data_IF_883179376513
#
_entry.id   IF_883179376513
#
_cell.length_a   1.000
_cell.length_b   1.000
_cell.length_c   1.000
_cell.angle_alpha   90.00
_cell.angle_beta   90.00
_cell.angle_gamma   90.00
#
_symmetry.space_group_name_H-M   'P 1'
#
loop_
_entity.id
_entity.type
_entity.pdbx_description
1 polymer ?
#
# COMPACT_ATOMS: atom_id res chain seq x y z
N UNK A 1 25.67 -7.86 -32.34
CA UNK A 1 24.95 -7.61 -33.10
C UNK A 1 23.46 -7.55 -32.73
N UNK A 2 23.21 -6.76 -33.72
CA UNK A 2 22.34 -5.07 -33.13
C UNK A 2 20.73 -6.05 -32.94
N UNK A 3 20.52 -5.32 -31.62
CA UNK A 3 18.94 -5.47 -31.51
C UNK A 3 18.45 -4.23 -32.20
N UNK A 4 17.09 -4.99 -33.06
CA UNK A 4 16.01 -4.38 -33.70
C UNK A 4 14.98 -3.85 -33.00
N UNK A 5 14.56 -3.14 -31.97
CA UNK A 5 13.56 -2.61 -31.71
C UNK A 5 12.67 -1.76 -32.66
N UNK A 6 11.23 -2.81 -32.96
CA UNK A 6 10.43 -1.91 -33.85
C UNK A 6 9.43 -1.28 -32.78
N UNK A 7 8.89 -0.34 -32.73
CA UNK A 7 8.35 0.72 -32.46
C UNK A 7 6.86 0.49 -33.84
N UNK A 8 5.61 0.47 -33.48
CA UNK A 8 4.80 0.80 -33.83
C UNK A 8 4.22 1.71 -32.84
N UNK A 9 3.69 2.97 -33.73
CA UNK A 9 2.87 3.83 -33.55
C UNK A 9 1.39 4.08 -34.24
N UNK A 10 0.10 3.25 -33.17
CA UNK A 10 -1.09 3.75 -33.64
C UNK A 10 -1.70 4.56 -33.39
N UNK A 11 -1.97 5.91 -34.18
CA UNK A 11 -2.73 7.05 -34.31
C UNK A 11 -4.43 6.79 -33.59
N UNK A 12 -4.76 7.30 -32.91
CA UNK A 12 -6.18 6.93 -32.75
C UNK A 12 -6.97 8.77 -32.37
N UNK A 13 -7.90 9.33 -33.27
CA UNK A 13 -8.33 10.31 -33.33
C UNK A 13 -10.10 10.44 -33.66
N UNK A 14 -10.29 11.06 -32.18
CA UNK A 14 -11.49 11.70 -31.94
C UNK A 14 -12.31 12.63 -32.15
N UNK A 15 -12.80 12.67 -33.76
CA UNK A 15 -13.53 14.03 -34.05
C UNK A 15 -14.62 14.68 -33.54
N UNK A 16 -15.14 13.65 -32.70
CA UNK A 16 -16.34 14.84 -32.06
C UNK A 16 -15.07 16.19 -30.22
N UNK A 17 -14.42 15.04 -30.08
CA UNK A 17 -13.23 16.20 -29.23
C UNK A 17 -12.21 16.79 -29.51
N UNK A 18 -11.85 16.83 -30.47
CA UNK A 18 -10.48 17.47 -31.63
C UNK A 18 -9.36 16.73 -30.87
N UNK A 19 -9.04 15.60 -30.52
CA UNK A 19 -8.25 14.89 -29.79
C UNK A 19 -7.53 13.68 -30.54
N UNK A 20 -6.23 14.08 -30.74
CA UNK A 20 -5.46 12.95 -31.40
C UNK A 20 -4.34 12.54 -30.22
N UNK A 21 -4.37 10.96 -29.99
CA UNK A 21 -3.67 10.02 -29.18
C UNK A 21 -2.56 9.11 -30.02
N UNK A 22 -1.50 9.10 -29.38
CA UNK A 22 -0.30 8.64 -29.99
C UNK A 22 0.16 7.11 -29.02
N UNK A 23 -0.65 6.20 -29.24
CA UNK A 23 -0.32 4.72 -28.85
C UNK A 23 1.55 4.15 -29.24
N UNK A 24 2.07 4.20 -28.78
CA UNK A 24 3.27 3.37 -29.18
C UNK A 24 3.56 2.13 -28.47
N UNK A 25 3.63 0.96 -29.10
CA UNK A 25 3.90 -0.43 -28.09
C UNK A 25 5.19 -0.88 -29.01
N UNK A 26 6.15 -1.23 -27.81
CA UNK A 26 7.50 -1.45 -27.65
C UNK A 26 7.27 -3.29 -27.46
N UNK A 27 7.55 -3.75 -28.85
CA UNK A 27 7.61 -5.24 -28.55
C UNK A 27 9.27 -5.89 -28.44
N UNK A 28 9.59 -6.54 -27.58
CA UNK A 28 10.52 -7.71 -27.74
C UNK A 28 10.01 -9.33 -28.04
N UNK A 29 11.18 -9.17 -28.90
CA UNK A 29 10.88 -10.87 -29.30
C UNK A 29 11.37 -11.86 -28.43
N UNK A 30 10.98 -12.78 -27.65
CA UNK A 30 12.20 -13.83 -27.38
C UNK A 30 13.25 -14.86 -28.01
N UNK A 31 14.33 -14.61 -28.17
CA UNK A 31 15.05 -15.88 -28.94
C UNK A 31 15.24 -16.65 -27.62
N UNK A 32 15.04 -17.70 -27.49
CA UNK A 32 15.64 -19.22 -27.44
C UNK A 32 17.03 -19.23 -27.61
N UNK A 33 17.93 -19.86 -26.52
CA UNK A 33 19.28 -19.91 -26.77
C UNK A 33 19.89 -20.27 -25.44
N UNK A 34 20.12 -21.61 -24.89
CA UNK A 34 20.46 -22.25 -24.34
C UNK A 34 22.27 -21.60 -23.81
N UNK A 35 22.86 -20.54 -23.09
CA UNK A 35 24.23 -20.55 -22.86
C UNK A 35 24.38 -20.24 -21.42
N UNK A 36 25.00 -20.97 -21.00
CA UNK A 36 25.55 -20.52 -19.33
C UNK A 36 26.34 -19.36 -18.80
N UNK A 37 25.09 -18.81 -18.04
CA UNK A 37 25.50 -17.37 -17.60
C UNK A 37 25.96 -17.23 -16.38
N UNK A 38 27.28 -16.62 -16.35
CA UNK A 38 27.84 -16.47 -15.43
C UNK A 38 27.69 -15.03 -15.00
N UNK A 39 27.01 -14.12 -13.37
CA UNK A 39 26.22 -13.55 -12.75
C UNK A 39 27.36 -12.47 -12.90
N UNK A 40 27.50 -11.42 -13.98
CA UNK A 40 27.79 -10.35 -14.04
C UNK A 40 26.84 -9.00 -12.58
N UNK A 41 27.88 -9.12 -11.97
CA UNK A 41 27.33 -7.98 -10.73
C UNK A 41 27.96 -6.56 -10.87
N UNK A 42 26.88 -5.49 -11.22
CA UNK A 42 27.33 -4.40 -11.61
C UNK A 42 27.55 -3.18 -10.17
N UNK A 43 29.00 -3.01 -9.60
CA UNK A 43 29.33 -1.86 -9.41
C UNK A 43 28.62 -0.92 -8.63
N UNK A 44 28.97 -1.03 -7.47
CA UNK A 44 29.65 0.47 -6.70
C UNK A 44 30.94 -0.15 -5.27
N UNK A 45 32.41 0.07 -6.16
CA UNK A 45 32.96 0.23 -4.87
C UNK A 45 34.35 1.06 -5.18
N UNK A 46 33.78 2.01 -4.83
CA UNK A 46 35.88 2.41 -5.46
C UNK A 46 36.18 1.92 -4.24
N UNK A 47 37.56 1.29 -3.92
CA UNK A 47 38.25 0.00 -3.52
C UNK A 47 39.10 1.37 -2.92
N UNK A 48 38.40 2.13 -2.12
CA UNK A 48 39.79 3.18 -1.10
C UNK A 48 40.59 1.48 -0.38
N UNK A 49 41.92 1.63 -0.96
CA UNK A 49 42.74 0.75 -0.15
C UNK A 49 42.62 1.19 1.73
N UNK A 50 42.19 0.52 2.01
CA UNK A 50 42.24 1.50 3.70
C UNK A 50 43.60 0.06 4.15
N UNK A 51 44.51 0.95 4.62
CA UNK A 51 46.21 -0.38 5.13
C UNK A 51 45.05 -0.58 6.63
N UNK A 52 45.59 -2.19 6.25
CA UNK A 52 45.39 -3.19 7.45
C UNK A 52 45.44 -2.52 8.82
N UNK A 53 47.13 -1.94 9.42
CA UNK A 53 47.07 -0.96 10.53
C UNK A 53 45.86 -0.35 10.77
N UNK A 54 45.87 0.84 9.58
CA UNK A 54 44.59 1.93 10.32
C UNK A 54 43.34 1.60 10.25
N UNK A 55 42.79 0.59 9.70
CA UNK A 55 42.08 -0.14 10.38
C UNK A 55 41.86 -0.54 11.73
N UNK A 56 42.68 -1.48 11.85
CA UNK A 56 42.70 -1.82 13.60
C UNK A 56 42.82 -0.83 14.46
N UNK A 57 43.79 0.49 14.30
CA UNK A 57 44.07 2.06 15.27
C UNK A 57 42.33 2.03 14.96
N UNK A 58 41.42 2.58 14.42
CA UNK A 58 40.32 3.20 13.89
C UNK A 58 39.32 2.31 15.01
N UNK A 59 39.06 1.09 14.83
CA UNK A 59 38.45 -0.04 15.79
C UNK A 59 38.81 0.20 17.03
N UNK A 60 40.32 0.22 17.36
CA UNK A 60 40.54 0.55 18.66
C UNK A 60 40.42 1.39 19.27
N UNK A 61 40.47 2.41 18.79
CA UNK A 61 40.19 4.09 19.03
C UNK A 61 38.29 4.10 19.17
N UNK A 62 37.48 3.52 18.91
CA UNK A 62 36.29 2.93 19.07
C UNK A 62 35.68 2.10 19.87
N UNK A 63 36.72 1.68 20.60
CA UNK A 63 36.72 1.44 21.85
C UNK A 63 36.40 -0.85 21.22
N UNK A 64 36.55 -1.01 19.87
CA UNK A 64 36.20 -2.42 19.98
C UNK A 64 37.63 -3.46 19.53
N UNK A 65 37.57 -4.03 20.44
CA UNK A 65 39.20 -5.10 20.93
C UNK A 65 39.37 -5.70 19.32
N UNK A 66 40.24 -4.80 18.01
CA UNK A 66 40.25 -6.08 16.94
C UNK A 66 41.63 -6.31 16.94
N UNK A 67 41.65 -7.76 16.58
CA UNK A 67 42.52 -8.91 16.37
C UNK A 67 43.25 -8.42 15.37
N UNK A 68 44.24 -9.30 14.86
CA UNK A 68 45.48 -9.34 13.55
C UNK A 68 44.07 -9.35 12.39
N UNK A 69 44.43 -8.43 11.80
CA UNK A 69 44.06 -8.08 10.22
C UNK A 69 44.24 -8.65 9.05
N UNK A 70 44.07 -9.33 8.76
CA UNK A 70 43.94 -10.95 7.56
C UNK A 70 42.99 -10.59 6.48
N UNK A 71 43.59 -11.32 5.23
CA UNK A 71 42.22 -10.78 4.23
C UNK A 71 40.95 -11.43 4.64
N UNK A 72 41.16 -12.28 5.41
CA UNK A 72 39.57 -13.04 5.57
C UNK A 72 38.69 -12.61 6.63
N UNK A 73 39.59 -11.30 7.36
CA UNK A 73 39.07 -10.78 8.13
C UNK A 73 38.69 -9.16 7.93
N UNK A 74 39.18 -8.90 7.42
CA UNK A 74 39.17 -7.14 6.35
C UNK A 74 37.90 -7.09 6.05
N UNK A 75 36.73 -7.46 5.58
CA UNK A 75 35.74 -7.09 5.16
C UNK A 75 35.19 -7.10 6.44
N UNK A 76 34.63 -8.04 7.20
CA UNK A 76 34.27 -8.37 8.29
C UNK A 76 34.11 -6.52 9.52
N UNK A 77 35.66 -6.38 9.49
CA UNK A 77 36.02 -5.09 10.56
C UNK A 77 36.01 -3.72 9.22
N UNK A 78 35.41 -3.69 7.90
CA UNK A 78 35.43 -2.71 7.09
C UNK A 78 33.50 -2.06 7.64
N UNK A 79 33.30 -3.83 7.41
CA UNK A 79 31.58 -3.57 8.03
C UNK A 79 31.55 -3.14 9.31
N UNK A 80 32.13 -3.57 10.96
CA UNK A 80 32.25 -3.11 11.54
C UNK A 80 32.29 -1.63 11.43
N UNK A 81 33.48 -1.16 11.26
CA UNK A 81 33.75 0.55 11.31
C UNK A 81 32.68 1.03 10.56
N UNK A 82 32.11 0.69 9.36
CA UNK A 82 31.05 1.37 8.99
C UNK A 82 30.04 1.58 10.25
N UNK A 83 29.32 0.65 10.74
CA UNK A 83 28.75 0.61 11.66
C UNK A 83 29.04 1.53 12.73
N UNK A 84 29.80 1.00 13.64
CA UNK A 84 30.48 2.03 14.45
C UNK A 84 30.45 3.61 14.14
N UNK A 85 31.15 3.58 12.73
CA UNK A 85 31.05 5.48 12.39
C UNK A 85 29.74 5.97 12.00
N UNK A 86 28.76 4.87 11.47
CA UNK A 86 26.83 5.44 11.26
C UNK A 86 26.79 5.43 13.16
N UNK A 87 26.59 4.70 13.83
CA UNK A 87 26.27 5.15 15.05
C UNK A 87 26.63 6.00 15.92
N UNK A 88 27.80 6.56 15.84
CA UNK A 88 29.04 7.81 16.07
C UNK A 88 28.20 8.69 15.38
N UNK A 89 28.08 8.70 13.95
CA UNK A 89 27.44 10.15 13.21
C UNK A 89 25.94 10.48 13.74
N UNK A 90 25.19 9.18 14.27
CA UNK A 90 23.79 8.93 15.01
C UNK A 90 24.15 9.59 16.29
N UNK A 91 24.75 9.60 16.69
CA UNK A 91 25.32 9.96 18.33
C UNK A 91 25.83 11.51 18.22
N UNK A 92 26.68 11.75 17.30
CA UNK A 92 27.26 13.08 17.44
C UNK A 92 26.50 14.71 16.47
N UNK A 93 25.00 14.42 17.00
CA UNK A 93 24.33 15.72 17.50
C UNK A 93 24.42 15.80 19.02
N UNK A 94 25.71 15.54 19.77
CA UNK A 94 26.03 16.33 21.01
C UNK A 94 25.08 17.31 21.33
N UNK A 95 23.46 16.86 21.42
CA UNK A 95 22.31 17.91 22.18
C UNK A 95 22.89 18.25 23.26
N UNK A 96 23.51 19.35 23.95
CA UNK A 96 23.22 18.84 25.53
C UNK A 96 22.29 19.05 26.38
N UNK A 97 21.82 17.46 26.27
CA UNK A 97 20.85 17.60 26.72
C UNK A 97 20.71 18.23 28.71
N UNK A 98 20.47 18.83 28.99
CA UNK A 98 20.12 19.66 30.38
C UNK A 98 19.56 18.96 31.09
N UNK A 99 20.99 18.71 32.10
CA UNK A 99 20.97 17.40 33.21
C UNK A 99 19.52 17.48 33.68
N UNK A 100 18.71 18.84 34.19
CA UNK A 100 17.20 19.30 34.45
C UNK A 100 16.01 19.07 34.21
N UNK A 101 16.91 18.91 32.47
CA UNK A 101 15.49 18.26 31.72
C UNK A 101 15.32 16.93 31.37
N UNK A 102 16.30 16.67 31.88
CA UNK A 102 16.70 14.72 31.56
C UNK A 102 16.21 14.06 32.98
N UNK A 103 15.98 14.97 34.27
CA UNK A 103 15.82 14.38 35.36
C UNK A 103 14.21 14.62 35.55
N UNK A 104 13.57 15.59 35.15
CA UNK A 104 12.11 15.80 34.73
C UNK A 104 11.60 14.92 33.93
N UNK A 105 12.17 14.56 33.03
CA UNK A 105 11.42 13.84 31.92
C UNK A 105 11.75 12.31 32.76
N UNK A 106 12.59 11.68 33.03
CA UNK A 106 12.23 10.30 34.14
C UNK A 106 11.21 9.95 35.28
N UNK A 107 11.25 11.37 35.49
CA UNK A 107 10.25 11.21 36.68
C UNK A 107 8.94 11.60 36.02
N UNK A 108 8.41 11.88 34.88
CA UNK A 108 7.16 12.24 34.93
C UNK A 108 6.73 11.05 33.99
N UNK A 109 8.03 10.21 33.56
CA UNK A 109 7.94 8.89 32.88
C UNK A 109 7.74 7.80 34.10
N UNK A 110 7.62 8.10 35.30
CA UNK A 110 7.57 7.44 36.68
C UNK A 110 8.59 6.80 37.05
N UNK A 111 10.28 7.20 36.83
CA UNK A 111 11.22 6.45 37.38
C UNK A 111 12.31 7.97 38.20
N UNK A 112 12.00 7.31 39.47
CA UNK A 112 12.83 8.50 40.03
C UNK A 112 13.93 8.71 40.18
N UNK A 113 14.49 9.28 39.47
CA UNK A 113 15.86 9.64 38.90
C UNK A 113 16.80 10.45 40.15
N UNK A 114 17.84 9.80 40.26
CA UNK A 114 19.00 10.67 41.50
C UNK A 114 19.28 12.04 40.67
N UNK A 115 20.14 12.65 41.39
CA UNK A 115 20.96 13.77 40.93
C UNK A 115 21.61 13.77 39.72
N UNK A 116 21.55 14.06 38.32
CA UNK A 116 22.29 14.20 37.31
C UNK A 116 23.50 14.87 37.23
N UNK A 117 24.48 14.28 37.55
CA UNK A 117 25.83 14.57 37.17
C UNK A 117 26.61 14.03 36.00
N UNK A 118 27.70 14.37 35.64
CA UNK A 118 28.46 13.93 34.14
C UNK A 118 28.82 12.30 34.33
N UNK A 119 28.86 11.65 35.23
CA UNK A 119 28.91 10.63 35.43
C UNK A 119 27.63 9.50 35.11
N UNK A 120 26.54 9.93 35.87
CA UNK A 120 25.21 8.89 35.85
C UNK A 120 24.28 9.62 34.59
N UNK A 121 24.96 10.68 34.07
CA UNK A 121 23.64 11.45 32.72
C UNK A 121 23.76 10.05 31.67
N UNK A 122 24.70 9.71 31.11
CA UNK A 122 24.88 8.38 30.47
C UNK A 122 23.94 7.52 30.18
N UNK A 123 23.80 7.03 31.85
CA UNK A 123 22.67 5.66 32.11
C UNK A 123 21.19 6.05 32.58
N UNK A 124 21.06 7.41 32.81
CA UNK A 124 19.86 8.46 32.74
C UNK A 124 19.45 8.41 31.18
N UNK A 125 20.17 8.68 30.59
CA UNK A 125 19.98 8.84 28.74
C UNK A 125 19.36 7.48 28.85
N UNK A 126 20.53 6.61 28.77
CA UNK A 126 19.65 5.06 28.39
C UNK A 126 18.33 4.62 29.08
N UNK A 127 17.74 4.88 30.15
CA UNK A 127 17.15 4.72 30.72
C UNK A 127 15.75 5.76 30.28
N UNK A 128 15.82 6.80 29.71
CA UNK A 128 14.78 7.78 29.50
C UNK A 128 14.46 7.10 27.61
N UNK A 129 15.30 6.63 26.98
CA UNK A 129 15.21 6.12 25.94
C UNK A 129 14.84 4.65 25.84
N UNK A 130 15.04 3.80 26.55
CA UNK A 130 13.61 2.40 27.18
C UNK A 130 12.41 2.90 27.51
N UNK A 131 12.49 4.07 28.18
CA UNK A 131 11.12 4.34 28.70
C UNK A 131 10.12 4.71 27.75
N UNK A 132 10.69 5.68 27.22
CA UNK A 132 10.42 5.93 25.60
C UNK A 132 9.76 5.40 24.25
N UNK A 133 10.77 4.17 24.72
CA UNK A 133 10.41 2.93 23.79
C UNK A 133 9.16 2.07 24.34
N UNK A 134 9.45 1.49 25.03
CA UNK A 134 7.99 0.84 26.17
C UNK A 134 6.94 1.77 25.90
N UNK A 135 6.46 3.10 26.06
CA UNK A 135 5.55 3.71 26.18
C UNK A 135 5.06 4.18 24.64
N UNK A 136 6.26 3.79 23.83
CA UNK A 136 5.35 4.18 22.32
C UNK A 136 5.05 2.73 22.08
N UNK A 137 5.59 1.64 22.26
CA UNK A 137 5.24 0.03 21.77
C UNK A 137 3.83 0.01 22.72
N UNK A 138 3.47 0.53 23.87
CA UNK A 138 2.15 0.01 24.71
C UNK A 138 1.17 1.05 23.92
N UNK A 139 1.40 2.56 23.06
CA UNK A 139 1.03 3.30 22.64
C UNK A 139 0.54 3.03 21.26
N UNK A 140 0.93 1.70 20.46
CA UNK A 140 1.09 1.87 18.99
C UNK A 140 -0.28 0.21 18.92
N UNK A 141 0.03 -0.17 20.23
CA UNK A 141 -0.93 -1.83 20.75
C UNK A 141 -1.91 -1.03 21.07
N UNK A 142 -2.36 -0.20 22.17
CA UNK A 142 -3.67 0.54 22.11
C UNK A 142 -4.14 1.04 20.70
N UNK A 143 -3.76 1.61 20.18
CA UNK A 143 -3.68 2.46 18.78
C UNK A 143 -4.39 1.53 17.51
N UNK A 144 -3.49 0.09 17.79
CA UNK A 144 -4.00 -1.05 16.84
C UNK A 144 -5.23 -1.64 16.98
N UNK A 145 -5.84 -1.54 18.77
CA UNK A 145 -6.90 -2.34 19.21
C UNK A 145 -7.85 -1.57 18.97
N UNK A 146 -8.32 -0.08 18.80
CA UNK A 146 -8.67 1.09 18.59
C UNK A 146 -8.83 1.35 17.33
N UNK A 147 -8.10 0.60 16.62
CA UNK A 147 -8.34 1.12 15.14
C UNK A 147 -8.67 -0.29 13.93
N UNK A 148 -9.19 -1.16 14.91
CA UNK A 148 -9.38 -2.75 13.68
C UNK A 148 -10.77 -2.61 13.32
N UNK A 149 -11.03 -2.42 12.12
CA UNK A 149 -11.88 -2.40 11.10
C UNK A 149 -13.02 -3.41 11.59
N UNK A 150 -14.00 -3.30 11.79
CA UNK A 150 -15.31 -4.06 12.25
C UNK A 150 -15.98 -4.59 10.53
N UNK A 151 -16.21 -5.68 9.94
CA UNK A 151 -17.26 -5.76 8.63
C UNK A 151 -17.92 -6.23 9.03
N UNK A 152 -18.85 -6.59 7.89
CA UNK A 152 -20.31 -7.60 8.22
C UNK A 152 -19.85 -9.03 8.44
N UNK A 153 -20.77 -9.70 9.10
CA UNK A 153 -20.64 -10.91 9.82
C UNK A 153 -20.21 -11.86 8.27
N UNK A 154 -20.97 -12.06 7.35
CA UNK A 154 -20.41 -12.40 6.35
C UNK A 154 -18.67 -12.46 5.89
N UNK A 155 -18.19 -11.42 6.08
CA UNK A 155 -17.04 -11.00 5.49
C UNK A 155 -16.57 -11.33 6.72
N UNK A 156 -16.26 -11.09 7.87
CA UNK A 156 -16.17 -11.40 9.09
C UNK A 156 -15.64 -12.88 9.16
N UNK A 157 -16.77 -13.79 9.05
CA UNK A 157 -16.47 -14.92 9.05
C UNK A 157 -15.38 -15.55 7.98
N UNK A 158 -15.06 -15.22 6.91
CA UNK A 158 -14.01 -15.92 6.15
C UNK A 158 -12.35 -15.33 6.63
N UNK A 159 -12.22 -14.02 8.03
CA UNK A 159 -11.19 -14.04 8.54
C UNK A 159 -11.27 -14.81 9.37
N UNK A 160 -12.17 -15.39 10.35
CA UNK A 160 -12.16 -16.51 11.69
C UNK A 160 -12.02 -17.93 10.72
N UNK A 161 -11.88 -18.12 9.62
CA UNK A 161 -12.64 -19.09 8.57
C UNK A 161 -10.85 -19.54 8.02
N UNK A 162 -9.36 -20.28 8.11
CA UNK A 162 -8.65 -20.02 7.04
C UNK A 162 -9.05 -21.04 5.54
N UNK A 163 -9.97 -21.85 5.61
CA UNK A 163 -10.42 -23.03 4.84
C UNK A 163 -12.08 -22.25 4.14
N UNK A 164 -12.17 -20.97 4.32
CA UNK A 164 -13.41 -20.44 3.77
C UNK A 164 -13.60 -20.59 2.23
N UNK A 165 -12.19 -20.47 1.27
CA UNK A 165 -12.00 -20.23 -0.13
C UNK A 165 -11.89 -21.93 -0.60
N UNK A 166 -12.49 -22.91 0.18
CA UNK A 166 -12.21 -24.68 -0.06
C UNK A 166 -13.70 -24.84 -1.45
N UNK A 167 -14.83 -24.00 -0.56
CA UNK A 167 -16.05 -24.19 -1.04
C UNK A 167 -16.83 -22.45 -1.42
N UNK A 168 -16.58 -22.22 -2.73
CA UNK A 168 -16.99 -20.72 -3.24
C UNK A 168 -18.56 -20.96 -3.91
N UNK A 169 -18.88 -22.22 -3.45
CA UNK A 169 -19.89 -22.19 -4.44
C UNK A 169 -21.39 -21.76 -4.27
N UNK A 170 -21.74 -21.54 -2.79
CA UNK A 170 -22.76 -20.26 -2.75
C UNK A 170 -22.68 -19.22 -3.12
N UNK A 171 -21.38 -18.60 -3.16
CA UNK A 171 -20.92 -17.04 -3.89
C UNK A 171 -20.87 -17.10 -5.06
N UNK A 172 -20.78 -17.79 -5.89
CA UNK A 172 -20.60 -18.13 -7.29
C UNK A 172 -22.03 -18.03 -7.82
N UNK A 173 -22.79 -19.21 -7.45
CA UNK A 173 -24.12 -18.94 -7.58
C UNK A 173 -24.99 -17.50 -7.37
N UNK A 174 -24.90 -16.90 -6.46
CA UNK A 174 -24.87 -14.73 -5.87
C UNK A 174 -24.17 -14.39 -7.68
N UNK A 175 -23.28 -14.39 -7.48
CA UNK A 175 -22.65 -13.52 -8.96
C UNK A 175 -23.18 -14.39 -10.33
N UNK A 176 -23.09 -15.74 -10.25
CA UNK A 176 -24.02 -15.92 -11.61
C UNK A 176 -25.14 -15.47 -11.82
N UNK A 177 -26.03 -15.13 -11.03
CA UNK A 177 -27.44 -14.49 -10.85
C UNK A 177 -27.35 -13.48 -10.99
N UNK A 178 -26.45 -12.95 -10.84
CA UNK A 178 -26.26 -11.21 -10.59
C UNK A 178 -25.98 -10.84 -12.69
N UNK A 179 -24.97 -11.79 -12.97
CA UNK A 179 -24.29 -11.77 -14.67
C UNK A 179 -25.77 -12.29 -15.28
N UNK A 180 -26.01 -13.37 -15.08
CA UNK A 180 -27.11 -13.80 -15.89
C UNK A 180 -28.56 -12.93 -16.35
N UNK A 181 -28.97 -11.66 -14.97
CA UNK A 181 -29.42 -10.97 -15.11
C UNK A 181 -29.20 -9.81 -16.06
N UNK A 182 -27.83 -9.38 -16.65
CA UNK A 182 -27.67 -8.27 -16.66
C UNK A 182 -26.71 -8.83 -18.50
N UNK A 183 -27.24 -9.98 -18.53
CA UNK A 183 -26.69 -10.81 -20.04
C UNK A 183 -27.57 -10.56 -20.69
N UNK A 184 -29.29 -10.62 -20.43
CA UNK A 184 -29.95 -10.51 -21.42
C UNK A 184 -30.64 -9.70 -21.77
N UNK A 185 -30.53 -8.91 -23.40
CA UNK A 185 -31.55 -7.61 -23.69
C UNK A 185 -32.50 -7.65 -23.34
N UNK A 186 -33.22 -8.89 -23.53
CA UNK A 186 -34.85 -9.11 -23.62
C UNK A 186 -35.51 -9.05 -21.98
N UNK A 187 -34.88 -8.39 -20.89
CA UNK A 187 -35.48 -8.13 -19.48
C UNK A 187 -35.17 -6.62 -19.64
N UNK A 188 -34.82 -5.86 -20.69
CA UNK A 188 -34.13 -4.62 -20.40
C UNK A 188 -35.80 -3.61 -20.68
N UNK A 189 -36.21 -2.68 -19.74
CA UNK A 189 -37.05 -1.66 -19.84
C UNK A 189 -35.90 -0.43 -19.03
N UNK A 190 -35.71 0.22 -19.66
CA UNK A 190 -35.04 1.60 -19.23
C UNK A 190 -34.34 1.52 -18.17
N UNK A 191 -32.92 0.69 -18.23
CA UNK A 191 -31.78 0.46 -17.35
C UNK A 191 -31.43 2.25 -17.20
N UNK A 192 -30.80 2.68 -15.76
CA UNK A 192 -30.57 3.85 -15.68
C UNK A 192 -29.11 3.99 -16.20
N UNK A 193 -28.64 4.88 -17.54
CA UNK A 193 -27.53 4.84 -17.92
C UNK A 193 -27.59 4.41 -18.73
N UNK A 194 -28.20 3.34 -19.02
CA UNK A 194 -28.23 2.26 -20.11
C UNK A 194 -27.82 1.10 -20.40
N UNK A 195 -27.45 0.47 -21.60
CA UNK A 195 -26.63 -1.07 -21.44
C UNK A 195 -25.77 -1.03 -22.29
N UNK A 196 -24.58 -0.18 -22.54
CA UNK A 196 -23.65 -0.15 -22.86
C UNK A 196 -22.40 -0.26 -21.85
N UNK A 197 -21.54 -1.70 -22.46
CA UNK A 197 -20.62 -2.09 -22.12
C UNK A 197 -19.62 -1.32 -21.32
N UNK A 198 -19.76 -0.24 -20.99
CA UNK A 198 -18.90 0.61 -20.88
C UNK A 198 -18.25 1.36 -19.28
N UNK A 199 -18.81 0.61 -19.00
CA UNK A 199 -18.44 0.74 -16.92
C UNK A 199 -17.97 -0.70 -16.54
N UNK A 200 -17.30 -0.32 -15.31
CA UNK A 200 -16.43 -1.04 -14.61
C UNK A 200 -16.28 -0.36 -12.89
N UNK A 201 -15.86 -1.09 -12.06
CA UNK A 201 -15.31 -0.70 -10.57
C UNK A 201 -14.06 -0.94 -10.03
N UNK A 202 -14.14 0.41 -9.37
CA UNK A 202 -12.31 0.28 -8.95
C UNK A 202 -12.21 -0.10 -7.35
N UNK A 203 -11.34 0.36 -7.11
CA UNK A 203 -11.08 0.53 -5.59
C UNK A 203 -9.79 1.22 -5.41
N UNK A 204 -9.77 2.29 -4.51
CA UNK A 204 -8.54 3.11 -3.64
C UNK A 204 -7.76 2.02 -2.50
N UNK A 205 -6.78 2.05 -3.08
CA UNK A 205 -6.18 1.87 -1.78
C UNK A 205 -4.90 2.29 -1.19
N UNK A 206 -4.52 2.15 0.63
CA UNK A 206 -3.57 2.85 1.02
C UNK A 206 -2.36 1.97 1.32
N UNK A 207 -1.16 2.70 0.15
CA UNK A 207 -0.21 1.55 -0.25
C UNK A 207 0.79 1.56 1.00
N UNK A 208 0.65 2.53 2.35
CA UNK A 208 0.96 2.56 3.95
C UNK A 208 0.58 1.46 4.48
N UNK A 209 -0.77 0.95 3.88
CA UNK A 209 -1.17 -1.02 4.63
C UNK A 209 -0.89 -1.99 3.83
N UNK A 210 -1.35 -1.79 2.78
CA UNK A 210 -0.74 -2.90 1.36
C UNK A 210 1.23 -3.23 1.52
N UNK A 211 1.53 -1.74 1.28
CA UNK A 211 3.38 -2.01 2.20
C UNK A 211 3.81 -3.36 0.40
N UNK A 212 3.46 -2.78 -0.50
CA UNK A 212 3.31 -3.84 -1.78
C UNK A 212 3.10 -5.08 -1.80
N UNK A 213 1.96 -5.65 -1.31
CA UNK A 213 1.33 -7.01 -0.95
C UNK A 213 1.44 -7.82 -2.03
N UNK A 214 1.13 -7.54 -3.57
CA UNK A 214 1.92 -8.95 -4.68
C UNK A 214 3.37 -8.79 -4.32
N UNK A 215 4.13 -8.42 -3.81
CA UNK A 215 5.12 -8.92 -3.52
C UNK A 215 5.76 -9.55 -2.10
N UNK A 216 5.06 -9.43 -1.75
CA UNK A 216 5.36 -10.67 -0.44
C UNK A 216 4.40 -11.51 0.08
N UNK A 217 3.17 -11.55 -0.48
CA UNK A 217 2.13 -12.20 -0.67
C UNK A 217 2.49 -14.00 -0.21
N UNK A 218 3.42 -14.10 -1.14
CA UNK A 218 3.58 -15.55 -1.08
C UNK A 218 4.64 -16.11 0.09
N UNK A 219 5.07 -15.10 0.90
CA UNK A 219 5.83 -15.40 2.61
C UNK A 219 4.86 -15.18 3.79
N UNK A 220 3.40 -14.79 3.47
CA UNK A 220 2.64 -14.32 4.38
C UNK A 220 1.54 -15.42 4.52
N UNK A 221 1.04 -15.40 5.30
CA UNK A 221 -0.79 -16.32 5.51
C UNK A 221 -1.62 -15.73 5.22
N UNK A 222 -2.72 -17.32 4.53
CA UNK A 222 -3.24 -16.19 3.63
C UNK A 222 -4.66 -15.39 4.03
N UNK A 223 -4.44 -15.62 5.44
CA UNK A 223 -5.67 -14.43 6.27
C UNK A 223 -4.70 -13.13 6.56
N UNK A 224 -3.66 -13.40 6.54
CA UNK A 224 -2.94 -11.86 6.63
C UNK A 224 -2.98 -11.23 5.63
N UNK A 225 -2.72 -12.17 3.79
CA UNK A 225 -2.84 -11.83 3.08
C UNK A 225 -4.35 -10.68 2.58
N UNK A 226 -5.47 -11.75 2.92
CA UNK A 226 -6.51 -11.11 2.98
C UNK A 226 -6.95 -9.97 3.94
N UNK A 227 -6.43 -10.11 5.19
CA UNK A 227 -6.97 -9.07 6.21
C UNK A 227 -5.95 -7.81 5.58
N UNK A 228 -4.85 -8.26 5.32
CA UNK A 228 -3.71 -6.65 4.68
C UNK A 228 -4.70 -5.96 3.23
N UNK A 229 -5.15 -6.66 2.53
CA UNK A 229 -5.74 -6.08 1.73
C UNK A 229 -6.82 -5.18 1.72
N UNK A 230 -7.66 -5.98 2.83
CA UNK A 230 -9.19 -5.39 2.98
C UNK A 230 -8.83 -4.04 4.15
N UNK A 231 -8.04 -4.21 4.66
CA UNK A 231 -7.54 -3.26 6.02
C UNK A 231 -7.23 -1.84 4.80
N UNK A 232 -6.69 -2.43 3.65
CA UNK A 232 -6.18 -0.75 2.71
C UNK A 232 -7.55 -0.40 2.11
N UNK A 233 -8.28 -1.07 1.90
CA UNK A 233 -9.24 -0.15 0.81
C UNK A 233 -10.14 0.50 2.08
N UNK A 234 -9.99 1.81 1.05
CA UNK A 234 -10.59 3.27 2.20
C UNK A 234 -11.22 3.64 0.40
N UNK A 235 -11.68 3.13 0.07
CA UNK A 235 -13.26 3.78 -1.39
C UNK A 235 -13.10 2.61 -2.20
N UNK A 236 -14.60 2.19 -2.66
CA UNK A 236 -15.03 1.87 -3.88
C UNK A 236 -15.71 2.96 -4.89
N UNK A 237 -15.41 2.63 -5.98
CA UNK A 237 -15.97 3.12 -6.81
C UNK A 237 -16.91 2.42 -7.98
N UNK A 238 -17.51 3.23 -8.63
CA UNK A 238 -18.25 2.70 -10.35
C UNK A 238 -17.62 3.86 -11.11
N UNK A 239 -17.21 3.55 -12.18
CA UNK A 239 -16.43 4.61 -13.38
C UNK A 239 -17.08 4.04 -14.88
N UNK A 240 -16.72 5.19 -15.76
CA UNK A 240 -16.58 4.86 -17.08
C UNK A 240 -15.08 5.79 -17.33
N UNK A 241 -14.50 5.27 -18.44
CA UNK A 241 -13.44 6.07 -18.54
C UNK A 241 -12.20 6.27 -17.64
N UNK A 242 -12.58 7.91 -17.40
CA UNK A 242 -11.03 8.73 -16.19
C UNK A 242 -12.06 8.69 -15.07
N UNK A 243 -13.11 8.11 -15.14
CA UNK A 243 -13.73 8.68 -13.75
C UNK A 243 -12.89 8.26 -12.11
N UNK A 244 -11.78 7.12 -12.44
CA UNK A 244 -10.98 7.17 -11.31
C UNK A 244 -10.27 8.14 -10.81
N UNK A 245 -9.74 9.06 -12.35
CA UNK A 245 -8.78 9.43 -11.93
C UNK A 245 -9.18 11.32 -11.43
N UNK A 246 -10.69 11.89 -11.88
CA UNK A 246 -11.50 12.92 -11.06
C UNK A 246 -11.45 13.01 -9.75
N UNK A 247 -11.07 11.97 -8.65
CA UNK A 247 -11.37 11.80 -7.28
C UNK A 247 -9.38 12.31 -7.13
N UNK A 248 -8.24 12.47 -7.93
CA UNK A 248 -7.13 12.27 -7.72
C UNK A 248 -6.91 14.21 -8.45
N UNK A 249 -7.44 14.11 -9.31
CA UNK A 249 -7.46 15.41 -9.44
C UNK A 249 -8.52 16.52 -8.69
N UNK A 250 -9.76 16.42 -8.09
CA UNK A 250 -10.16 17.16 -7.46
C UNK A 250 -8.91 16.94 -5.91
N UNK A 251 -8.75 16.41 -5.58
CA UNK A 251 -7.55 16.11 -4.55
C UNK A 251 -6.12 16.96 -4.97
N UNK A 252 -5.65 17.46 -6.19
CA UNK A 252 -4.57 18.01 -6.20
C UNK A 252 -5.24 19.44 -6.45
N UNK A 253 -6.48 19.59 -6.86
CA UNK A 253 -6.96 21.00 -6.94
C UNK A 253 -7.15 21.36 -5.55
N UNK A 254 -7.33 20.99 -4.49
CA UNK A 254 -7.74 20.92 -3.17
C UNK A 254 -6.10 21.00 -2.73
N UNK A 255 -5.01 20.29 -2.71
CA UNK A 255 -4.24 20.72 -2.47
C UNK A 255 -3.15 21.91 -2.74
N UNK A 256 -3.34 22.15 -4.27
CA UNK A 256 -2.45 23.72 -4.54
C UNK A 256 -3.40 25.07 -3.79
N UNK A 257 -4.63 24.72 -3.92
CA UNK A 257 -5.58 26.03 -3.57
C UNK A 257 -5.09 26.43 -1.89
N UNK A 258 -4.37 25.61 -1.44
CA UNK A 258 -3.60 25.59 0.36
C UNK A 258 -5.57 26.00 1.22
N UNK A 259 -6.70 25.09 0.28
CA UNK A 259 -8.00 24.81 0.93
C UNK A 259 -8.12 24.58 1.93
N UNK A 260 -9.11 25.66 3.17
CA UNK A 260 -9.18 25.21 4.24
C UNK A 260 -9.54 23.42 4.15
N UNK A 261 -8.97 22.77 5.44
CA UNK A 261 -9.41 21.57 5.74
C UNK A 261 -10.68 20.59 4.98
N UNK A 262 -10.33 19.61 4.26
CA UNK A 262 -11.64 19.28 3.70
C UNK A 262 -12.58 18.68 4.73
N UNK A 263 -13.73 18.19 4.36
CA UNK A 263 -14.84 17.41 4.93
C UNK A 263 -14.56 15.82 4.47
N UNK A 264 -14.45 15.90 3.32
CA UNK A 264 -14.24 14.83 2.31
C UNK A 264 -13.35 14.08 2.59
N UNK A 265 -13.76 12.89 3.04
CA UNK A 265 -12.85 11.89 3.65
C UNK A 265 -11.56 11.24 2.75
N UNK A 266 -12.50 11.09 1.75
CA UNK A 266 -12.15 10.23 0.29
C UNK A 266 -10.86 11.03 0.04
N UNK A 267 -11.25 12.56 -0.11
CA UNK A 267 -9.67 13.75 -0.55
C UNK A 267 -8.92 13.61 0.38
N UNK A 268 -9.63 13.42 1.97
CA UNK A 268 -8.30 13.76 2.88
C UNK A 268 -7.38 12.63 3.15
N UNK A 269 -8.08 11.59 2.58
CA UNK A 269 -7.38 10.33 2.69
C UNK A 269 -6.13 10.09 1.09
N UNK A 270 -6.57 10.51 0.31
CA UNK A 270 -5.67 10.56 -0.51
C UNK A 270 -4.35 11.76 -0.74
N UNK A 271 -4.89 12.96 0.30
CA UNK A 271 -4.13 13.74 0.47
C UNK A 271 -2.69 13.23 1.69
N UNK A 272 -3.45 12.37 2.39
CA UNK A 272 -2.56 12.44 3.53
C UNK A 272 -1.50 11.16 3.05
N UNK A 273 -2.33 10.43 2.09
CA UNK A 273 -0.77 9.16 1.59
C UNK A 273 -0.08 9.99 0.59
N UNK A 274 -0.64 11.36 -0.16
CA UNK A 274 0.38 11.83 -0.58
C UNK A 274 1.90 12.61 0.21
N UNK A 275 0.89 13.29 1.04
CA UNK A 275 2.03 13.52 2.07
C UNK A 275 3.11 12.86 2.68
N UNK A 276 2.59 11.93 2.67
CA UNK A 276 3.99 10.18 3.34
C UNK A 276 4.54 10.26 2.26
N UNK A 277 4.68 11.01 1.01
CA UNK A 277 5.32 10.76 -0.20
C UNK A 277 5.15 9.23 -0.69
N UNK A 278 4.01 8.67 -0.62
CA UNK A 278 3.53 7.46 -1.83
C UNK A 278 2.46 7.67 -2.23
N UNK A 279 2.44 7.32 -3.43
CA UNK A 279 0.98 7.37 -4.16
C UNK A 279 -0.19 6.52 -3.82
N UNK A 280 -1.47 6.94 -4.45
CA UNK A 280 -2.85 6.31 -4.19
C UNK A 280 -2.47 4.88 -5.36
N UNK A 281 -3.21 3.47 -4.68
CA UNK A 281 -3.07 2.38 -5.84
C UNK A 281 -4.66 2.52 -5.91
N UNK A 282 -5.03 2.40 -7.46
CA UNK A 282 -6.50 2.62 -8.33
C UNK A 282 -6.28 1.52 -8.48
N UNK A 283 -7.16 0.50 -8.30
CA UNK A 283 -7.03 -1.08 -8.83
C UNK A 283 -8.48 -1.05 -9.51
N UNK A 284 -8.26 -1.09 -11.07
CA UNK A 284 -9.56 -1.28 -12.00
C UNK A 284 -9.98 -2.59 -11.80
N UNK A 285 -11.56 -3.18 -11.53
CA UNK A 285 -11.46 -4.16 -11.16
C UNK A 285 -13.53 -3.98 -11.99
N UNK A 286 -14.04 -5.57 -12.62
CA UNK A 286 -15.18 -5.96 -13.19
C UNK A 286 -15.11 -5.17 -14.60
N UNK A 287 -14.47 -5.08 -15.48
CA UNK A 287 -14.38 -4.40 -16.83
C UNK A 287 -15.75 -4.80 -17.74
N UNK A 288 -16.09 -3.96 -18.45
CA UNK A 288 -17.02 -4.42 -20.04
C UNK A 288 -18.15 -4.70 -19.17
N UNK A 289 -18.88 -4.29 -18.33
CA UNK A 289 -20.13 -4.19 -17.50
C UNK A 289 -21.25 -2.92 -17.77
N UNK A 290 -22.72 -3.40 -17.83
CA UNK A 290 -23.42 -2.02 -18.05
C UNK A 290 -23.45 -1.31 -16.20
N UNK A 291 -24.17 -0.13 -16.77
CA UNK A 291 -24.07 0.88 -15.39
C UNK A 291 -24.61 0.17 -14.25
N UNK A 292 -25.81 -0.18 -14.41
CA UNK A 292 -26.80 -0.75 -13.38
C UNK A 292 -25.87 -2.17 -12.48
N UNK A 293 -24.79 -2.71 -13.51
CA UNK A 293 -24.24 -4.10 -12.91
C UNK A 293 -23.21 -3.53 -11.97
N UNK A 294 -22.56 -2.25 -12.46
CA UNK A 294 -21.43 -1.66 -11.78
C UNK A 294 -21.89 -0.80 -10.24
N UNK A 295 -23.23 -0.27 -10.29
CA UNK A 295 -23.55 -0.15 -9.01
C UNK A 295 -23.62 -1.20 -8.25
N UNK A 296 -24.39 -2.16 -8.65
CA UNK A 296 -24.58 -3.20 -7.74
C UNK A 296 -23.69 -4.12 -7.26
N UNK A 297 -22.45 -3.91 -7.73
CA UNK A 297 -21.15 -4.46 -7.60
C UNK A 297 -20.39 -3.54 -6.41
N UNK A 298 -20.57 -2.27 -6.77
CA UNK A 298 -19.85 -1.36 -5.44
C UNK A 298 -21.39 -1.45 -4.69
N UNK A 299 -21.99 -1.35 -4.68
CA UNK A 299 -23.03 -1.68 -3.34
C UNK A 299 -22.84 -2.74 -2.66
N UNK A 300 -22.87 -4.12 -3.18
CA UNK A 300 -22.26 -5.04 -2.59
C UNK A 300 -20.86 -5.11 -2.14
N UNK A 301 -19.96 -4.79 -2.23
CA UNK A 301 -18.53 -4.69 -1.80
C UNK A 301 -18.76 -3.51 -0.81
N UNK A 302 -19.07 -2.32 -0.56
CA UNK A 302 -19.62 -1.31 0.52
C UNK A 302 -20.08 -2.12 1.37
N UNK A 303 -21.38 -3.16 1.24
CA UNK A 303 -22.45 -3.52 2.28
C UNK A 303 -21.74 -4.73 2.87
N UNK A 304 -20.72 -5.31 2.36
CA UNK A 304 -19.47 -6.28 3.20
C UNK A 304 -18.67 -5.52 4.05
N UNK A 305 -17.89 -4.43 3.23
CA UNK A 305 -16.65 -3.66 3.79
C UNK A 305 -17.79 -2.83 5.08
N UNK A 306 -18.65 -2.21 5.41
CA UNK A 306 -19.57 -1.68 5.96
C UNK A 306 -18.74 -0.04 5.63
N UNK A 307 -19.49 1.27 5.46
CA UNK A 307 -19.45 2.52 5.62
C UNK A 307 -18.85 2.53 6.38
N UNK A 308 -18.55 2.59 7.58
CA UNK A 308 -17.73 3.14 8.63
C UNK A 308 -16.21 2.78 8.24
N UNK A 309 -16.00 2.03 7.44
CA UNK A 309 -15.05 1.62 6.93
C UNK A 309 -13.87 1.90 5.94
N UNK A 310 -15.06 2.72 4.80
CA UNK A 310 -14.75 3.79 3.85
C UNK A 310 -14.67 5.00 3.83
N UNK A 311 -14.15 5.48 2.85
CA UNK A 311 -14.47 7.15 2.52
C UNK A 311 -15.86 7.10 2.00
N UNK A 312 -17.00 6.45 1.14
CA UNK A 312 -17.86 6.70 0.33
C UNK A 312 -19.27 7.11 1.23
N UNK A 313 -19.65 8.35 0.64
CA UNK A 313 -20.90 8.92 1.80
C UNK A 313 -21.83 8.23 1.31
N UNK A 314 -22.17 7.28 0.83
CA UNK A 314 -23.39 6.31 0.68
C UNK A 314 -22.91 4.66 0.50
N UNK A 315 -23.71 3.75 0.61
CA UNK A 315 -23.49 2.63 0.35
C UNK A 315 -24.03 2.08 -1.32
N UNK A 316 -25.31 3.33 -1.97
CA UNK A 316 -25.20 2.76 -3.24
C UNK A 316 -26.29 1.70 -3.71
N UNK A 317 -26.52 1.65 -5.06
CA UNK A 317 -28.22 1.02 -5.40
C UNK A 317 -27.81 -0.31 -5.68
N UNK A 318 -28.84 -1.01 -5.58
CA UNK A 318 -28.85 -2.78 -6.00
C UNK A 318 -29.80 -2.49 -7.12
N UNK A 319 -29.72 -3.40 -8.13
CA UNK A 319 -30.26 -3.32 -9.22
C UNK A 319 -30.43 -4.81 -9.91
N UNK A 320 -32.00 -4.89 -10.57
CA UNK A 320 -31.85 -6.54 -10.81
C UNK A 320 -32.59 -7.35 -9.78
N UNK A 321 -32.19 -8.95 -10.00
CA UNK A 321 -32.40 -9.51 -8.67
C UNK A 321 -32.33 -9.03 -7.38
N UNK A 322 -31.03 -8.75 -7.54
CA UNK A 322 -30.18 -8.13 -6.19
C UNK A 322 -30.60 -7.49 -5.39
N UNK A 323 -31.43 -6.49 -5.81
CA UNK A 323 -32.81 -5.57 -5.43
C UNK A 323 -33.34 -5.72 -4.36
N UNK A 324 -34.05 -7.37 -4.37
CA UNK A 324 -34.85 -8.09 -3.53
C UNK A 324 -34.03 -8.82 -2.92
N UNK A 325 -32.66 -8.98 -3.03
CA UNK A 325 -32.21 -10.13 -2.00
C UNK A 325 -31.57 -9.50 -0.57
N UNK A 326 -31.72 -10.46 0.05
CA UNK A 326 -31.87 -10.30 1.73
C UNK A 326 -29.84 -9.86 1.91
N UNK A 327 -29.90 -8.84 2.87
CA UNK A 327 -28.56 -8.28 3.58
C UNK A 327 -27.32 -9.84 4.17
N UNK A 328 -27.78 -10.47 3.48
CA UNK A 328 -26.71 -11.64 3.71
C UNK A 328 -26.19 -12.10 2.75
N UNK A 329 -27.11 -12.37 1.48
CA UNK A 329 -26.87 -12.31 0.26
C UNK A 329 -26.26 -11.12 -0.30
N UNK A 330 -26.60 -10.46 -0.03
CA UNK A 330 -25.80 -8.82 -0.33
C UNK A 330 -24.14 -8.88 0.11
N UNK A 331 -23.95 -9.55 1.42
CA UNK A 331 -23.02 -9.21 2.02
C UNK A 331 -21.95 -10.17 1.68
N UNK A 332 -22.61 -11.45 1.11
CA UNK A 332 -22.01 -12.60 0.77
C UNK A 332 -21.27 -12.94 -0.80
N UNK A 333 -22.30 -11.51 -2.09
CA UNK A 333 -21.68 -11.28 -2.74
C UNK A 333 -20.86 -10.45 -2.53
N UNK A 334 -20.57 -9.06 -1.48
CA UNK A 334 -19.44 -8.43 -1.40
C UNK A 334 -18.28 -9.02 -1.26
N UNK A 335 -18.50 -9.82 -0.38
CA UNK A 335 -17.12 -10.42 0.13
C UNK A 335 -16.47 -11.39 -0.84
N UNK A 336 -17.25 -11.93 -1.70
CA UNK A 336 -16.60 -13.00 -2.74
C UNK A 336 -16.02 -11.60 -3.98
N UNK A 337 -16.92 -10.44 -3.93
CA UNK A 337 -15.79 -9.54 -5.19
C UNK A 337 -14.76 -9.16 -4.69
N UNK A 338 -14.84 -9.12 -3.70
CA UNK A 338 -13.60 -8.41 -2.84
C UNK A 338 -12.53 -9.36 -2.79
N UNK A 339 -12.69 -10.78 -2.84
CA UNK A 339 -11.35 -11.52 -2.91
C UNK A 339 -11.56 -11.80 -4.11
N UNK A 340 -12.16 -11.71 -5.51
CA UNK A 340 -11.80 -11.79 -6.39
C UNK A 340 -11.27 -10.68 -6.66
N UNK A 341 -11.21 -9.28 -6.41
CA UNK A 341 -10.70 -7.96 -6.16
C UNK A 341 -8.44 -8.35 -6.07
N UNK A 342 -8.45 -8.81 -5.04
CA UNK A 342 -7.53 -9.44 -4.07
C UNK A 342 -6.67 -9.67 -4.91
N UNK A 343 -7.18 -11.76 -5.68
CA UNK A 343 -6.51 -12.53 -6.41
C UNK A 343 -6.76 -11.60 -7.86
N UNK A 344 -6.69 -10.41 -8.50
CA UNK A 344 -6.67 -9.48 -9.44
C UNK A 344 -5.58 -8.47 -9.25
N UNK A 345 -5.38 -8.40 -7.86
CA UNK A 345 -4.06 -7.40 -7.02
C UNK A 345 -2.92 -7.68 -7.18
N UNK A 346 -3.42 -8.92 -6.92
CA UNK A 346 -1.54 -9.86 -6.41
C UNK A 346 -1.39 -10.57 -7.84
N UNK A 347 -2.16 -10.54 -8.70
CA UNK A 347 -1.95 -10.89 -9.85
C UNK A 347 -1.23 -9.58 -11.15
N UNK A 348 -1.93 -8.74 -10.64
CA UNK A 348 -1.51 -7.25 -11.57
C UNK A 348 -0.28 -6.61 -10.30
N UNK A 349 -0.12 -6.50 -9.62
CA UNK A 349 0.83 -6.13 -8.73
C UNK A 349 0.32 -4.57 -8.40
N UNK A 350 1.00 -4.03 -7.72
CA UNK A 350 0.85 -2.35 -6.72
C UNK A 350 1.40 -1.81 -7.59
N UNK A 351 0.68 -0.70 -8.36
CA UNK A 351 0.94 0.14 -8.77
C UNK A 351 0.45 2.16 -7.97
N UNK A 352 1.32 2.85 -7.82
CA UNK A 352 0.71 3.98 -6.91
C UNK A 352 1.12 5.27 -8.04
N UNK A 353 -0.07 6.06 -7.79
CA UNK A 353 -0.20 7.35 -8.59
C UNK A 353 0.00 8.63 -7.58
N UNK A 354 1.66 8.82 -7.63
CA UNK A 354 1.96 10.29 -6.92
C UNK A 354 1.31 11.84 -7.51
N UNK A 355 1.14 12.54 -6.75
CA UNK A 355 0.95 13.60 -6.97
C UNK A 355 1.45 14.11 -8.48
N UNK A 356 3.06 13.87 -8.71
CA UNK A 356 3.68 14.37 -9.66
C UNK A 356 3.32 13.77 -10.87
N UNK A 357 2.93 12.17 -11.01
CA UNK A 357 2.54 10.91 -11.94
C UNK A 357 1.05 12.10 -12.69
N UNK A 358 0.17 12.84 -11.86
CA UNK A 358 -0.88 13.32 -12.59
C UNK A 358 -0.80 14.92 -12.61
N UNK A 359 0.27 15.69 -12.43
CA UNK A 359 0.85 16.71 -13.14
C UNK A 359 1.46 16.87 -14.34
N UNK A 360 2.02 15.87 -14.77
CA UNK A 360 2.48 15.86 -15.74
C UNK A 360 1.63 15.14 -17.10
N UNK A 361 0.34 14.97 -16.60
CA UNK A 361 -0.29 14.31 -17.49
C UNK A 361 -1.51 15.24 -18.44
#
# INVERSE_FOLDING_TARGET
>A
MSFVTYSTSCKHEDKDEGIVLYEKRLHSVPSNTNERVQTLSSKTSSTINYNATTLRKELISLGFPAGPVTDTTKTVYLNKLYQLKKLSTKTSSTISYDANTLRTELISLGFPAGPVTDTTKRVHLKKLYELKKLSSTEREERRKIESKKVYSPELEATLKNSSWTTNLSAYKLLEDALVKQFSSPSTMRNFREGNSKSSFTYLLLDPRKTENLPCRADTMDSKDVWETFLSSIFYVGKGKKNRPYSHLYDAIAHYKQGNPPTTDQKIKSIIDIWENKLGVVVLHIFHNIIPVEAYTREAAMIEALRMENVANMKIGDFYGTASMWKRKEKCMLGTYLLYKAMNIFLQEGERQLSLSDIECG
#
